data_IF_537546970931
#
_entry.id   IF_537546970931
#
_cell.length_a   1.000
_cell.length_b   1.000
_cell.length_c   1.000
_cell.angle_alpha   90.00
_cell.angle_beta   90.00
_cell.angle_gamma   90.00
#
_symmetry.space_group_name_H-M   'P 1'
#
loop_
_entity.id
_entity.type
_entity.pdbx_description
1 polymer ?
#
# COMPACT_ATOMS: atom_id res chain seq x y z
N UNK A 1 -0.09 15.61 20.57
CA UNK A 1 -1.77 14.80 20.72
C UNK A 1 -2.30 14.29 21.83
N UNK A 2 -2.94 13.26 22.34
CA UNK A 2 -3.35 12.64 23.24
C UNK A 2 -2.64 11.21 22.68
N UNK A 3 -1.08 10.64 23.64
CA UNK A 3 -0.30 9.97 23.32
C UNK A 3 -0.60 8.31 22.48
N UNK A 4 -2.12 7.92 23.18
CA UNK A 4 -2.93 6.74 22.79
C UNK A 4 -3.42 7.07 21.32
N UNK A 5 -3.81 8.23 20.77
CA UNK A 5 -4.34 8.26 19.97
C UNK A 5 -2.99 7.81 18.56
N UNK A 6 -1.85 8.80 18.77
CA UNK A 6 -0.80 8.33 17.67
C UNK A 6 -0.68 7.18 17.78
N UNK A 7 0.05 6.39 19.18
CA UNK A 7 0.26 4.78 18.99
C UNK A 7 -1.04 3.94 18.52
N UNK A 8 -2.12 4.67 18.59
CA UNK A 8 -3.64 3.62 17.59
C UNK A 8 -3.38 3.84 16.33
N UNK A 9 -3.11 5.16 15.73
CA UNK A 9 -3.13 5.61 14.50
C UNK A 9 -1.69 4.88 14.07
N UNK A 10 -0.73 4.91 14.15
CA UNK A 10 0.77 4.69 13.92
C UNK A 10 0.45 2.70 13.81
N UNK A 11 0.00 2.34 14.34
CA UNK A 11 -0.07 0.94 15.03
C UNK A 11 -0.95 0.32 13.30
N UNK A 12 -2.40 0.83 13.00
CA UNK A 12 -3.14 1.11 12.02
C UNK A 12 -2.01 0.82 10.58
N UNK A 13 -1.41 2.53 10.57
CA UNK A 13 -0.36 2.54 9.41
C UNK A 13 -0.13 1.44 9.50
N UNK A 14 1.14 0.99 10.27
CA UNK A 14 1.89 -0.22 10.40
C UNK A 14 1.14 -1.53 9.63
N UNK A 15 0.17 -1.76 10.32
CA UNK A 15 -0.92 -3.12 9.94
C UNK A 15 -0.96 -3.17 8.11
N UNK A 16 -1.43 -1.92 7.81
CA UNK A 16 -1.42 -1.77 6.34
C UNK A 16 -0.34 -1.88 5.61
N UNK A 17 1.23 -1.20 6.04
CA UNK A 17 2.56 -1.66 5.09
C UNK A 17 2.65 -2.82 5.23
N UNK A 18 2.55 -3.79 6.32
CA UNK A 18 2.41 -4.79 6.52
C UNK A 18 1.60 -5.85 5.25
N UNK A 19 0.43 -5.39 5.42
CA UNK A 19 -0.45 -5.83 4.26
C UNK A 19 0.00 -5.63 2.61
N UNK A 20 0.34 -4.73 2.62
CA UNK A 20 1.66 -4.10 1.24
C UNK A 20 2.61 -4.84 1.18
N UNK A 21 3.11 -5.23 2.09
CA UNK A 21 4.89 -6.30 2.19
C UNK A 21 4.22 -7.92 1.73
N UNK A 22 3.22 -8.44 2.87
CA UNK A 22 2.70 -9.88 2.14
C UNK A 22 2.03 -9.83 1.12
N UNK A 23 1.26 -8.76 0.55
CA UNK A 23 0.62 -8.91 -0.90
C UNK A 23 2.07 -8.60 -2.19
N UNK A 24 3.12 -7.96 -2.09
CA UNK A 24 4.38 -7.80 -2.36
C UNK A 24 5.06 -9.19 -2.39
N UNK A 25 5.16 -9.98 -1.54
CA UNK A 25 5.83 -11.26 -1.34
C UNK A 25 4.72 -12.54 -2.35
N UNK A 26 3.30 -12.19 -1.82
CA UNK A 26 2.64 -13.31 -2.05
C UNK A 26 2.23 -12.94 -3.98
N UNK A 27 2.47 -12.00 -4.72
CA UNK A 27 2.64 -11.72 -5.65
C UNK A 27 3.32 -12.46 -6.64
N UNK A 28 4.34 -13.03 -6.19
CA UNK A 28 5.47 -13.45 -6.19
C UNK A 28 5.05 -15.09 -6.83
N UNK A 29 4.45 -16.23 -5.66
CA UNK A 29 3.86 -17.05 -5.32
C UNK A 29 3.02 -17.46 -6.08
N UNK A 30 1.19 -16.51 -5.75
CA UNK A 30 0.17 -16.63 -5.97
C UNK A 30 -0.43 -16.62 -7.28
N UNK A 31 0.72 -16.21 -7.89
CA UNK A 31 0.04 -16.42 -9.51
C UNK A 31 -0.55 -17.41 -10.35
N UNK A 32 -1.98 -17.26 -10.50
CA UNK A 32 -2.87 -18.24 -10.86
C UNK A 32 -3.65 -18.77 -10.05
N UNK A 33 -3.14 -19.05 -9.02
CA UNK A 33 -4.10 -19.53 -7.84
C UNK A 33 -5.51 -18.67 -6.68
N UNK A 34 -6.05 -19.12 -6.77
CA UNK A 34 -7.78 -18.95 -5.91
C UNK A 34 -7.33 -18.53 -4.82
N UNK A 35 -6.28 -17.92 -4.10
CA UNK A 35 -5.89 -17.92 -2.58
C UNK A 35 -7.18 -16.58 -2.15
N UNK A 36 -7.72 -16.94 -1.11
CA UNK A 36 -8.63 -15.73 -0.75
C UNK A 36 -7.99 -15.33 0.54
N UNK A 37 -6.58 -15.27 0.82
CA UNK A 37 -6.01 -14.29 1.52
C UNK A 37 -4.85 -13.90 0.66
N UNK A 38 -4.58 -13.89 -0.52
CA UNK A 38 -4.31 -12.82 -1.21
C UNK A 38 -5.53 -11.70 -1.98
N UNK A 39 -6.42 -12.36 -2.21
CA UNK A 39 -7.55 -11.70 -2.61
C UNK A 39 -8.10 -10.79 -1.53
N UNK A 40 -7.68 -11.40 -0.34
CA UNK A 40 -8.46 -10.23 0.99
C UNK A 40 -7.41 -9.12 0.86
N UNK A 41 -5.92 -9.26 0.65
CA UNK A 41 -4.87 -8.64 0.80
C UNK A 41 -4.83 -7.35 -0.15
N UNK A 42 -5.37 -7.83 -1.31
CA UNK A 42 -5.66 -7.01 -2.65
C UNK A 42 -7.07 -6.18 -2.46
N UNK A 43 -8.21 -6.96 -1.97
CA UNK A 43 -9.33 -5.93 -1.11
C UNK A 43 -8.59 -4.89 -0.25
N UNK A 44 -7.97 -5.23 0.63
CA UNK A 44 -7.59 -4.17 1.56
C UNK A 44 -6.67 -3.12 0.70
N UNK A 45 -5.70 -3.03 -0.19
CA UNK A 45 -4.60 -2.52 0.05
C UNK A 45 -4.74 -1.58 -1.54
N UNK A 46 -6.20 -2.54 -2.09
CA UNK A 46 -6.17 -1.88 -3.86
C UNK A 46 -7.08 -0.43 -3.43
N UNK A 47 -8.12 -0.06 -2.90
CA UNK A 47 -8.59 1.60 -2.91
C UNK A 47 -7.32 2.09 -2.40
N UNK A 48 -6.14 1.87 -1.72
CA UNK A 48 -4.99 2.64 -1.51
C UNK A 48 -4.13 3.30 -2.72
N UNK A 49 -4.39 2.10 -3.59
CA UNK A 49 -4.01 1.99 -4.36
C UNK A 49 -3.71 2.86 -5.69
N UNK A 50 -5.47 2.38 -6.16
CA UNK A 50 -6.17 3.44 -6.97
C UNK A 50 -6.15 4.47 -7.06
N UNK A 51 -5.60 5.54 -6.13
CA UNK A 51 -5.99 6.86 -7.02
C UNK A 51 -4.27 7.07 -7.02
N UNK A 52 -3.36 6.29 -6.81
CA UNK A 52 -1.79 6.82 -7.39
C UNK A 52 -1.79 5.98 -8.87
N UNK A 53 -2.65 4.84 -8.96
CA UNK A 53 -2.84 4.36 -10.71
C UNK A 53 -3.37 5.72 -11.48
N UNK A 54 -4.43 6.29 -11.17
CA UNK A 54 -4.96 6.86 -11.75
C UNK A 54 -4.38 8.27 -12.11
N UNK A 55 -3.59 8.87 -10.86
CA UNK A 55 -2.58 9.73 -11.36
C UNK A 55 -1.28 9.36 -12.09
N UNK A 56 -0.42 8.37 -12.08
CA UNK A 56 0.53 7.90 -12.77
C UNK A 56 0.14 7.67 -14.42
N UNK A 57 -1.66 7.37 -14.39
CA UNK A 57 -2.08 6.63 -16.32
C UNK A 57 -1.85 8.05 -16.98
N UNK A 58 -2.30 9.46 -16.24
CA UNK A 58 -1.96 10.51 -16.53
C UNK A 58 -0.66 10.89 -17.29
N UNK A 59 0.54 10.26 -16.63
CA UNK A 59 1.72 10.13 -17.18
C UNK A 59 2.33 9.19 -18.44
N UNK A 60 2.24 9.40 -19.46
CA UNK A 60 2.45 8.83 -21.03
C UNK A 60 3.81 8.26 -20.69
N UNK A 61 4.60 8.40 -20.40
CA UNK A 61 6.14 7.58 -19.90
C UNK A 61 6.13 6.52 -19.02
N UNK A 62 4.84 6.33 -17.88
CA UNK A 62 5.23 5.35 -16.80
C UNK A 62 3.90 4.39 -17.42
N UNK A 63 3.17 4.79 -18.52
CA UNK A 63 2.03 3.38 -18.82
C UNK A 63 2.85 2.57 -19.41
N UNK A 64 3.72 2.26 -20.18
CA UNK A 64 4.65 0.89 -20.22
C UNK A 64 5.67 0.29 -19.55
N UNK A 65 5.83 1.02 -18.12
CA UNK A 65 6.54 0.62 -17.41
C UNK A 65 6.31 -0.85 -16.64
N UNK A 66 6.77 -1.66 -16.90
CA UNK A 66 6.60 -3.25 -15.95
C UNK A 66 6.72 -3.25 -14.67
N UNK A 67 6.97 -2.09 -14.07
CA UNK A 67 6.88 -1.98 -12.05
C UNK A 67 5.68 -1.20 -12.14
N UNK A 68 4.79 -1.65 -11.35
CA UNK A 68 4.00 -1.05 -10.35
C UNK A 68 4.31 -0.20 -9.48
N UNK A 69 4.66 1.23 -9.87
CA UNK A 69 4.95 2.59 -9.41
C UNK A 69 3.75 2.82 -8.74
N UNK A 70 2.66 2.51 -8.79
CA UNK A 70 1.87 2.56 -7.97
C UNK A 70 1.64 2.29 -7.25
N UNK A 71 1.52 1.06 -6.99
CA UNK A 71 2.31 0.01 -5.57
C UNK A 71 3.26 0.73 -4.68
N UNK A 72 4.68 0.91 -5.06
CA UNK A 72 5.05 1.95 -4.54
C UNK A 72 5.52 3.21 -3.98
N UNK A 73 4.62 3.86 -4.68
CA UNK A 73 3.88 5.03 -4.25
C UNK A 73 3.09 5.54 -3.19
N UNK A 74 2.49 4.19 -3.26
CA UNK A 74 1.38 4.50 -2.00
C UNK A 74 2.08 3.72 -0.61
N UNK A 75 2.81 2.85 -0.62
CA UNK A 75 3.47 2.42 0.42
C UNK A 75 4.36 2.96 0.96
N UNK A 76 4.99 4.05 0.11
CA UNK A 76 5.95 5.28 0.40
C UNK A 76 5.39 6.51 1.25
N UNK A 77 4.05 6.54 0.35
CA UNK A 77 2.85 7.46 1.64
C UNK A 77 2.56 7.11 2.40
N UNK A 78 2.18 5.71 2.62
CA UNK A 78 2.17 5.18 4.26
C UNK A 78 3.19 5.03 4.93
N UNK A 79 4.54 5.31 4.76
CA UNK A 79 5.26 5.38 5.90
C UNK A 79 5.85 6.64 6.03
N UNK A 80 5.48 7.79 4.91
CA UNK A 80 5.69 9.45 5.33
C UNK A 80 4.72 9.56 6.31
N UNK A 81 3.29 8.79 6.33
CA UNK A 81 2.20 9.42 6.93
C UNK A 81 2.25 8.67 8.52
N UNK A 82 2.66 7.66 8.64
CA UNK A 82 2.97 7.11 9.86
C UNK A 82 4.39 8.23 10.28
N UNK A 83 5.53 8.60 10.10
CA UNK A 83 6.27 9.72 10.67
C UNK A 83 5.64 10.65 10.94
N UNK A 84 4.88 11.04 9.87
CA UNK A 84 4.18 12.28 10.46
C UNK A 84 3.52 12.35 11.60
N UNK A 85 2.76 11.00 11.64
CA UNK A 85 1.63 10.87 12.84
C UNK A 85 2.94 10.25 14.48
N UNK A 86 3.83 10.37 13.79
CA UNK A 86 4.72 10.17 15.49
C UNK A 86 4.88 11.80 15.57
N UNK A 87 5.13 12.33 14.88
CA UNK A 87 6.01 13.56 14.71
C UNK A 87 4.74 14.93 15.84
N UNK A 88 3.66 14.45 15.71
CA UNK A 88 2.54 15.35 16.17
C UNK A 88 2.33 15.38 17.74
#
# INVERSE_FOLDING_TARGET
MNSLVIYFVGSLLRILQFMFFARAIMSWFVQGSDSKIYEFLCLVTEPLIQPFRSLLSRVSALRNCPFDFAFMLAFFVLIVLEQMVYML
#
